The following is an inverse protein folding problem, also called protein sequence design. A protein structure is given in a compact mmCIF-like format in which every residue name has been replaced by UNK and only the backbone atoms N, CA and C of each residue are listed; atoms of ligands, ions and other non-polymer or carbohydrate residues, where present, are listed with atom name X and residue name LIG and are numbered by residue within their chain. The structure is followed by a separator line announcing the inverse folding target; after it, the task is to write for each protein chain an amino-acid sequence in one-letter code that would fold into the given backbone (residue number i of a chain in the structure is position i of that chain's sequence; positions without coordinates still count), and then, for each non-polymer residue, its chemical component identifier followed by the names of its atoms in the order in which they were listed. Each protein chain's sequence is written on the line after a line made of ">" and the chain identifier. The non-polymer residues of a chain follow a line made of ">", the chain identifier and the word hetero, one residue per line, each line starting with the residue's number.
data_IF_823725872244
#
_entry.id   IF_823725872244
#
_cell.length_a   1.000
_cell.length_b   1.000
_cell.length_c   1.000
_cell.angle_alpha   90.00
_cell.angle_beta   90.00
_cell.angle_gamma   90.00
#
_symmetry.space_group_name_H-M   'P 1'
#
loop_
_entity.id
_entity.type
_entity.pdbx_description
1 polymer ?
#
# COMPACT_ATOMS: atom_id res chain seq x y z
N UNK A 1 4.32 13.91 26.67
CA UNK A 1 4.04 12.84 26.33
C UNK A 1 3.09 12.49 25.23
N UNK A 2 3.90 13.32 23.96
CA UNK A 2 3.06 13.54 22.68
C UNK A 2 2.27 11.49 22.56
N UNK A 3 1.18 11.32 22.14
CA UNK A 3 0.53 9.86 21.88
C UNK A 3 0.55 9.55 20.09
N UNK A 4 1.07 8.56 19.82
CA UNK A 4 1.27 8.21 18.28
C UNK A 4 0.17 8.79 17.87
N UNK A 5 -1.28 8.94 18.14
CA UNK A 5 -2.54 9.55 17.16
C UNK A 5 -2.27 11.16 16.82
N UNK A 6 -1.45 11.76 17.56
CA UNK A 6 -0.99 13.26 16.90
C UNK A 6 -0.36 13.70 15.54
N UNK A 7 0.18 12.18 15.37
CA UNK A 7 1.69 12.77 14.02
C UNK A 7 0.92 12.62 12.96
N UNK A 8 -0.34 12.14 12.38
CA UNK A 8 -0.88 11.68 11.30
C UNK A 8 -2.16 13.41 10.76
N UNK A 9 -2.71 13.39 11.44
CA UNK A 9 -3.55 14.57 11.91
C UNK A 9 -2.46 15.73 11.54
N UNK A 10 -1.27 15.34 12.19
CA UNK A 10 -0.17 16.52 12.00
C UNK A 10 0.68 16.61 10.22
N UNK A 11 0.67 15.20 9.72
CA UNK A 11 1.06 14.93 8.21
C UNK A 11 0.32 15.51 7.77
N UNK A 12 -0.60 14.90 7.66
CA UNK A 12 -1.53 15.56 6.88
C UNK A 12 -2.03 17.18 6.88
N UNK A 13 -1.82 17.77 7.80
CA UNK A 13 -2.30 19.30 8.56
C UNK A 13 -0.86 19.37 7.85
N UNK A 14 0.14 19.34 7.51
CA UNK A 14 1.15 20.05 7.40
C UNK A 14 1.51 20.38 5.91
N UNK A 15 0.72 18.87 5.52
CA UNK A 15 1.33 18.64 3.97
C UNK A 15 0.38 19.79 3.40
N UNK A 16 -1.46 19.90 4.04
CA UNK A 16 -2.56 21.31 3.71
C UNK A 16 -1.45 22.32 3.22
N UNK A 17 -0.55 22.63 4.18
CA UNK A 17 0.29 23.88 4.18
C UNK A 17 1.13 24.06 2.82
N UNK A 18 1.02 23.21 2.13
CA UNK A 18 2.16 22.91 1.02
C UNK A 18 3.43 23.85 0.41
N UNK A 19 3.87 23.88 2.02
CA UNK A 19 5.05 24.53 1.72
C UNK A 19 5.88 23.63 2.56
N UNK A 20 5.96 22.83 3.50
CA UNK A 20 6.34 21.71 4.00
C UNK A 20 6.64 20.56 2.85
N UNK A 21 7.76 20.78 2.53
CA UNK A 21 8.38 19.46 1.40
C UNK A 21 8.64 18.34 1.87
N UNK A 22 9.37 18.30 3.12
CA UNK A 22 9.58 16.85 4.03
C UNK A 22 8.73 15.89 4.14
N UNK A 23 7.47 16.85 4.56
CA UNK A 23 5.88 15.92 5.11
C UNK A 23 5.97 15.21 3.43
N UNK A 24 5.58 16.15 2.22
CA UNK A 24 5.27 15.85 1.01
C UNK A 24 6.32 14.45 0.67
N UNK A 25 7.46 14.31 1.13
CA UNK A 25 8.32 13.20 1.12
C UNK A 25 8.35 12.03 1.68
N UNK A 26 7.92 12.19 3.13
CA UNK A 26 7.24 11.01 4.11
C UNK A 26 6.01 10.33 3.63
N UNK A 27 4.94 11.51 3.06
CA UNK A 27 3.62 10.87 1.63
C UNK A 27 4.18 10.10 1.10
N UNK A 28 4.73 10.93 -0.09
CA UNK A 28 5.40 9.99 -1.12
C UNK A 28 5.79 8.66 -0.97
N UNK A 29 6.80 8.63 0.26
CA UNK A 29 7.22 7.59 1.02
C UNK A 29 6.27 5.97 1.33
N UNK A 30 5.39 6.82 1.80
CA UNK A 30 4.02 5.82 2.56
C UNK A 30 3.08 5.19 1.34
N UNK A 31 2.86 6.49 0.45
CA UNK A 31 1.85 5.80 -0.23
C UNK A 31 1.97 5.56 -1.94
N UNK A 32 3.16 6.08 -2.04
CA UNK A 32 4.25 5.58 -3.54
C UNK A 32 3.72 4.21 -4.13
N UNK A 33 4.48 3.37 -3.21
CA UNK A 33 4.28 1.81 -3.14
C UNK A 33 2.87 1.18 -3.36
N UNK A 34 1.73 2.04 -2.25
CA UNK A 34 0.62 1.47 -1.92
C UNK A 34 -0.27 1.68 -3.70
N UNK A 35 -0.13 3.04 -4.22
CA UNK A 35 -0.71 3.55 -5.66
C UNK A 35 -0.30 2.79 -6.76
N UNK A 36 0.94 2.02 -6.83
CA UNK A 36 1.61 1.36 -7.39
C UNK A 36 1.37 0.23 -7.42
N UNK A 37 0.88 -0.40 -6.48
CA UNK A 37 0.36 -1.74 -6.38
C UNK A 37 -0.97 -2.27 -7.02
N UNK A 38 -1.65 -0.76 -6.09
CA UNK A 38 -3.28 -0.57 -7.13
C UNK A 38 -3.55 -0.37 -8.60
N UNK A 39 -2.52 0.17 -9.17
CA UNK A 39 -2.61 0.23 -10.60
C UNK A 39 -2.45 -1.00 -11.50
N UNK A 40 -1.35 -1.36 -10.89
CA UNK A 40 -0.35 -2.59 -11.24
C UNK A 40 -1.25 -3.73 -11.38
N UNK A 41 -1.76 -3.96 -10.13
CA UNK A 41 -3.45 -5.18 -9.83
C UNK A 41 -5.04 -4.96 -10.91
N UNK A 42 -4.57 -3.76 -11.03
CA UNK A 42 -5.28 -3.21 -12.35
C UNK A 42 -5.62 -4.13 -13.86
N UNK A 43 -4.39 -4.32 -13.72
CA UNK A 43 -3.82 -5.30 -15.34
C UNK A 43 -2.98 -3.83 -16.11
N UNK A 44 -2.76 -2.93 -16.02
CA UNK A 44 -2.38 -1.64 -16.57
C UNK A 44 -0.46 -1.90 -16.94
N UNK A 45 -0.33 -2.05 -17.88
CA UNK A 45 1.39 -1.91 -18.33
C UNK A 45 2.15 -1.18 -17.32
N UNK A 46 3.90 -2.15 -16.76
CA UNK A 46 4.03 -1.27 -16.45
C UNK A 46 4.56 0.30 -16.61
N UNK A 47 4.97 0.84 -17.77
CA UNK A 47 5.23 1.97 -18.11
C UNK A 47 3.97 2.71 -17.89
N UNK A 48 2.82 2.41 -18.02
CA UNK A 48 1.67 2.94 -18.10
C UNK A 48 1.04 3.66 -16.76
N UNK A 49 2.01 2.18 -15.39
CA UNK A 49 1.59 2.54 -14.18
C UNK A 49 2.53 3.56 -13.84
N UNK A 50 3.72 3.82 -14.19
CA UNK A 50 4.82 4.53 -13.40
C UNK A 50 4.12 5.65 -13.70
N UNK A 51 3.37 6.30 -14.63
CA UNK A 51 3.00 7.28 -15.29
C UNK A 51 1.76 7.69 -14.57
N UNK A 52 0.95 6.72 -14.43
CA UNK A 52 -0.45 7.13 -13.14
C UNK A 52 -0.24 7.05 -12.22
N UNK A 53 0.95 6.66 -11.71
CA UNK A 53 1.24 6.97 -10.20
C UNK A 53 2.21 8.63 -10.31
N UNK A 54 2.66 8.85 -10.93
CA UNK A 54 3.03 10.17 -11.22
C UNK A 54 1.72 11.20 -10.90
N UNK A 55 0.93 10.93 -12.19
CA UNK A 55 -0.21 11.69 -12.41
C UNK A 55 -1.57 11.79 -11.09
N UNK A 56 -1.24 10.59 -9.89
CA UNK A 56 -2.10 10.35 -8.84
C UNK A 56 -1.53 10.93 -8.15
N UNK A 57 -0.01 11.37 -7.72
CA UNK A 57 0.61 11.84 -6.20
C UNK A 57 0.45 13.40 -6.68
N UNK A 58 0.64 14.00 -8.28
CA UNK A 58 0.39 15.32 -8.42
C UNK A 58 -1.09 15.94 -8.10
N UNK A 59 -1.95 14.76 -8.66
CA UNK A 59 -3.72 15.32 -7.83
C UNK A 59 -4.01 15.07 -6.51
N UNK A 60 -2.86 14.29 -5.83
CA UNK A 60 -3.09 14.34 -4.43
C UNK A 60 -2.40 15.36 -4.08
N UNK A 61 -1.66 15.99 -4.99
CA UNK A 61 -0.46 17.20 -4.08
C UNK A 61 -1.90 18.14 -3.72
N UNK A 62 -1.91 18.36 -5.16
CA UNK A 62 -2.97 19.71 -5.66
C UNK A 62 -4.05 19.96 -4.90
N UNK A 63 -4.82 18.17 -4.50
CA UNK A 63 -6.31 18.61 -3.57
C UNK A 63 -6.32 18.41 -2.57
N UNK A 64 -4.97 17.78 -1.86
CA UNK A 64 -4.61 17.48 -0.45
C UNK A 64 -4.91 18.96 0.45
N UNK A 65 -4.70 20.02 0.44
CA UNK A 65 -5.16 21.23 0.87
C UNK A 65 -6.47 21.30 1.10
N UNK A 66 -7.43 20.98 0.20
CA UNK A 66 -9.15 21.24 0.53
C UNK A 66 -9.70 20.00 0.75
N UNK A 67 -8.60 19.14 1.09
CA UNK A 67 -8.88 17.96 1.49
C UNK A 67 -9.51 18.11 3.04
N UNK A 68 -10.88 17.92 3.17
CA UNK A 68 -11.19 17.52 4.85
C UNK A 68 -11.11 16.31 5.32
N UNK A 69 -10.34 16.37 6.44
CA UNK A 69 -10.37 14.92 7.25
C UNK A 69 -12.29 14.89 7.61
N UNK A 70 -13.20 13.96 7.03
CA UNK A 70 -14.52 13.90 8.02
C UNK A 70 -14.34 12.07 8.20
N UNK A 71 -14.11 11.64 9.73
CA UNK A 71 -14.36 10.26 9.67
C UNK A 71 -15.31 10.03 9.38
N UNK A 72 -17.24 10.51 8.92
CA UNK A 72 -18.34 9.98 8.71
C UNK A 72 -18.29 9.93 7.14
N UNK A 73 -17.62 10.77 6.44
CA UNK A 73 -17.38 10.45 5.28
C UNK A 73 -16.28 9.54 4.55
N UNK A 74 -15.23 8.35 5.67
CA UNK A 74 -14.30 7.18 4.82
C UNK A 74 -13.09 7.53 5.37
N UNK A 75 -12.19 6.82 5.51
CA UNK A 75 -10.25 7.14 5.51
C UNK A 75 -10.01 8.08 4.57
N UNK A 76 -8.71 8.67 4.94
CA UNK A 76 -7.88 8.93 3.85
C UNK A 76 -7.60 8.17 2.79
N UNK A 77 -7.10 7.41 2.88
CA UNK A 77 -6.75 6.13 1.96
C UNK A 77 -8.29 5.83 0.90
N UNK A 78 -9.30 5.89 1.64
CA UNK A 78 -10.50 5.53 0.60
C UNK A 78 -10.95 7.11 -0.44
N UNK A 79 -10.19 8.04 -0.44
CA UNK A 79 -10.36 8.97 -0.66
C UNK A 79 -9.27 8.67 -1.96
N UNK A 80 -7.61 8.67 -1.25
CA UNK A 80 -6.88 8.60 -2.16
C UNK A 80 -6.80 7.18 -3.44
N UNK A 81 -7.50 6.08 -2.94
CA UNK A 81 -7.95 5.21 -4.15
C UNK A 81 -9.37 5.68 -4.85
N UNK A 82 -10.35 6.71 -4.75
CA UNK A 82 -11.06 7.07 -5.34
C UNK A 82 -10.14 8.14 -6.66
N UNK A 83 -9.05 9.33 -5.99
CA UNK A 83 -7.78 9.32 -6.85
C UNK A 83 -7.38 9.25 -7.76
N UNK A 84 -7.09 7.36 -6.84
CA UNK A 84 -6.28 6.58 -7.81
C UNK A 84 -7.00 5.87 -9.25
N UNK A 85 -8.40 5.42 -8.74
CA UNK A 85 -9.26 4.78 -9.97
C UNK A 85 -9.91 6.07 -10.80
N UNK A 86 -10.04 7.62 -10.34
CA UNK A 86 -10.45 8.47 -11.53
C UNK A 86 -9.49 8.78 -12.81
N UNK A 87 -8.43 8.82 -12.13
CA UNK A 87 -7.42 8.67 -12.52
C UNK A 87 -6.79 7.62 -13.67
N UNK A 88 -6.67 6.40 -13.16
CA UNK A 88 -7.13 5.91 -14.26
C UNK A 88 -8.04 5.89 -15.33
N UNK A 89 -9.33 5.66 -14.71
CA UNK A 89 -10.52 6.04 -15.68
C UNK A 89 -10.38 7.02 -17.05
N UNK A 90 -9.83 8.05 -16.24
CA UNK A 90 -9.18 8.96 -17.04
C UNK A 90 -8.27 8.97 -18.50
N UNK A 91 -7.10 8.44 -17.89
CA UNK A 91 -6.36 7.89 -18.92
C UNK A 91 -6.68 6.60 -19.98
N UNK A 92 -7.40 5.95 -19.29
CA UNK A 92 -8.57 4.61 -20.20
C UNK A 92 -9.14 5.43 -21.38
N UNK A 93 -10.19 6.49 -20.92
CA UNK A 93 -10.77 7.09 -21.92
C UNK A 93 -10.06 7.80 -22.80
N UNK A 94 -8.46 8.92 -22.37
CA UNK A 94 -8.19 9.18 -23.23
C UNK A 94 -7.57 8.73 -24.76
N UNK A 95 -7.32 7.45 -24.17
CA UNK A 95 -6.80 6.40 -25.00
C UNK A 95 -7.28 5.89 -25.83
N UNK A 96 -8.75 5.22 -25.36
CA UNK A 96 -9.92 5.10 -26.33
C UNK A 96 -10.34 6.08 -26.75
N UNK A 97 -10.40 7.72 -27.41
CA UNK A 97 -10.66 7.91 -27.98
C UNK A 97 -9.45 8.68 -29.18
N UNK A 98 -7.95 8.46 -28.62
CA UNK A 98 -7.04 8.33 -29.69
C UNK A 98 -7.22 7.31 -30.61
N UNK A 99 -7.91 5.96 -29.84
CA UNK A 99 -7.44 4.73 -31.12
C UNK A 99 -8.70 4.94 -31.73
N UNK A 100 -10.46 5.55 -31.28
CA UNK A 100 -10.96 5.03 -32.28
C UNK A 100 -10.95 5.82 -33.46
N UNK A 101 -9.82 7.16 -33.79
CA UNK A 101 -8.97 7.69 -34.90
C UNK A 101 -8.05 6.20 -35.60
N UNK A 102 -7.78 5.69 -35.49
CA UNK A 102 -6.92 4.62 -35.36
C UNK A 102 -7.65 3.31 -36.39
N UNK A 103 -6.65 2.61 -36.74
CA UNK A 103 -7.11 1.26 -37.52
C UNK A 103 -7.79 0.35 -36.97
N UNK A 104 -8.17 -0.21 -37.74
CA UNK A 104 -9.16 -1.90 -37.23
C UNK A 104 -8.60 -2.54 -35.85
N UNK A 105 -7.46 -2.61 -36.29
CA UNK A 105 -6.40 -3.84 -35.71
C UNK A 105 -6.03 -3.00 -34.25
N UNK A 106 -6.05 -1.87 -34.14
CA UNK A 106 -5.88 -1.19 -33.02
C UNK A 106 -6.55 -1.16 -32.48
N UNK A 107 -8.40 -1.05 -32.66
CA UNK A 107 -9.16 -0.79 -31.87
C UNK A 107 -9.50 -2.36 -31.59
N UNK A 108 -9.53 -3.49 -32.30
CA UNK A 108 -9.71 -4.71 -31.55
C UNK A 108 -8.74 -5.09 -30.26
N UNK A 109 -7.41 -4.53 -30.70
CA UNK A 109 -6.49 -5.24 -29.50
C UNK A 109 -7.00 -3.99 -28.13
N UNK A 110 -6.91 -3.08 -28.07
CA UNK A 110 -7.68 -1.91 -27.22
C UNK A 110 -8.97 -2.26 -26.64
N UNK A 111 -9.51 -2.80 -27.42
CA UNK A 111 -10.90 -3.64 -26.57
C UNK A 111 -10.23 -4.83 -25.73
N UNK A 112 -9.91 -5.27 -26.41
CA UNK A 112 -8.93 -7.00 -25.35
C UNK A 112 -8.45 -6.30 -24.40
N UNK A 113 -7.82 -5.18 -24.15
CA UNK A 113 -7.36 -4.82 -23.25
C UNK A 113 -7.82 -4.14 -22.25
N UNK A 114 -8.83 -3.05 -22.53
CA UNK A 114 -10.15 -3.04 -21.35
C UNK A 114 -10.75 -4.04 -21.22
N UNK A 115 -10.99 -5.05 -21.55
CA UNK A 115 -11.91 -6.08 -21.34
C UNK A 115 -10.83 -7.30 -20.11
N UNK A 116 -9.50 -6.63 -19.85
CA UNK A 116 -8.49 -7.17 -18.68
C UNK A 116 -8.18 -6.45 -17.77
N UNK A 117 -8.97 -5.21 -17.61
CA UNK A 117 -8.79 -4.23 -16.28
C UNK A 117 -9.84 -4.12 -15.57
N UNK A 118 -9.06 -4.80 -14.60
CA UNK A 118 -10.50 -5.07 -13.64
C UNK A 118 -10.62 -3.73 -12.59
N UNK A 119 -11.60 -3.35 -13.68
CA UNK A 119 -12.28 -1.91 -12.77
C UNK A 119 -13.14 -2.34 -11.93
N UNK A 120 -13.98 -2.93 -11.77
CA UNK A 120 -15.38 -3.57 -10.40
C UNK A 120 -14.47 -3.65 -9.54
N UNK A 121 -13.48 -4.48 -9.22
CA UNK A 121 -12.58 -5.38 -8.68
C UNK A 121 -11.51 -4.30 -7.20
N UNK A 122 -11.68 -2.88 -8.12
CA UNK A 122 -10.53 -2.13 -7.74
C UNK A 122 -10.96 -2.12 -6.14
N UNK A 123 -11.42 -1.75 -5.23
CA UNK A 123 -12.44 -1.83 -3.91
C UNK A 123 -11.20 -3.04 -3.30
N UNK A 124 -11.46 -3.78 -3.59
CA UNK A 124 -11.25 -5.57 -3.22
C UNK A 124 -9.67 -5.64 -3.35
N UNK A 125 -8.95 -4.61 -4.50
CA UNK A 125 -7.71 -4.71 -4.70
C UNK A 125 -7.19 -3.90 -4.37
N UNK A 126 -7.81 -2.39 -3.95
CA UNK A 126 -6.97 -1.87 -2.70
C UNK A 126 -7.34 -2.19 -1.32
N UNK A 127 -7.91 -2.97 -1.11
CA UNK A 127 -8.18 -3.57 0.25
C UNK A 127 -7.11 -4.53 0.85
N UNK A 128 -6.71 -5.83 -0.46
CA UNK A 128 -5.55 -6.28 0.14
C UNK A 128 -4.05 -5.99 0.03
N UNK A 129 -3.96 -4.98 -0.96
CA UNK A 129 -2.78 -4.22 -1.22
C UNK A 129 -2.59 -3.09 0.26
N UNK A 130 -3.74 -2.74 0.20
CA UNK A 130 -3.42 -2.30 1.77
C UNK A 130 -2.90 -2.69 3.32
N UNK A 131 -3.65 -4.35 3.45
CA UNK A 131 -3.04 -5.34 3.95
C UNK A 131 -1.67 -5.53 4.02
N UNK A 132 -1.25 -5.90 2.76
CA UNK A 132 -0.36 -6.59 2.65
C UNK A 132 1.23 -5.51 2.97
N UNK A 133 0.58 -4.34 2.29
CA UNK A 133 2.08 -2.83 2.94
C UNK A 133 1.76 -2.63 4.07
N UNK A 134 0.66 -2.54 4.80
CA UNK A 134 0.90 -2.10 6.39
C UNK A 134 1.34 -3.31 6.71
N UNK A 135 1.43 -4.56 6.60
CA UNK A 135 2.13 -6.03 7.21
C UNK A 135 3.69 -5.53 7.00
N UNK A 136 3.82 -5.35 5.55
CA UNK A 136 5.22 -5.08 5.40
C UNK A 136 6.00 -4.34 6.30
N UNK A 137 5.12 -2.71 6.05
CA UNK A 137 5.77 -1.89 7.29
C UNK A 137 5.93 -2.29 8.50
N UNK A 138 4.90 -2.90 9.37
CA UNK A 138 4.86 -3.54 10.50
C UNK A 138 5.77 -4.16 11.02
N UNK A 139 6.36 -5.20 9.81
CA UNK A 139 7.62 -6.05 9.74
C UNK A 139 8.83 -5.64 9.47
N UNK A 140 8.88 -4.32 9.09
CA UNK A 140 10.03 -3.31 8.45
C UNK A 140 10.39 -2.75 9.90
N UNK A 141 9.44 -2.39 10.90
CA UNK A 141 9.61 -1.88 11.97
C UNK A 141 9.94 -2.58 13.06
N UNK A 142 9.12 -3.17 13.04
CA UNK A 142 9.53 -4.35 14.35
C UNK A 142 10.77 -5.48 14.50
N UNK A 143 11.22 -5.62 13.22
CA UNK A 143 12.29 -6.28 12.95
C UNK A 143 13.58 -5.80 12.82
N UNK A 144 13.63 -4.23 13.49
CA UNK A 144 15.08 -3.67 13.69
C UNK A 144 15.16 -4.08 15.17
N UNK A 145 14.00 -3.94 16.08
CA UNK A 145 14.17 -4.33 17.58
C UNK A 145 14.05 -5.83 18.48
N UNK A 146 13.89 -6.72 17.06
CA UNK A 146 14.26 -8.02 17.24
C UNK A 146 15.78 -8.39 17.43
N UNK A 147 16.00 -9.70 18.30
CA UNK A 147 17.17 -10.48 18.06
C UNK A 147 17.01 -11.26 16.74
N UNK A 148 18.46 -11.11 15.66
CA UNK A 148 18.47 -11.89 15.08
C UNK A 148 18.09 -13.49 15.05
N UNK A 149 18.25 -14.18 15.51
CA UNK A 149 17.95 -15.44 15.81
C UNK A 149 16.29 -15.45 16.25
N UNK A 150 15.57 -14.18 17.06
CA UNK A 150 14.10 -14.41 16.45
C UNK A 150 13.61 -13.94 15.51
N UNK A 151 14.38 -13.14 14.77
CA UNK A 151 13.75 -12.47 13.30
C UNK A 151 13.92 -13.67 12.32
N UNK A 152 15.28 -14.24 12.28
CA UNK A 152 15.39 -15.71 11.34
C UNK A 152 14.24 -16.93 11.73
N UNK A 153 14.11 -17.55 12.55
CA UNK A 153 13.25 -18.37 12.81
C UNK A 153 11.42 -17.91 12.62
N UNK A 154 11.19 -16.62 13.01
CA UNK A 154 9.92 -16.00 12.12
C UNK A 154 9.85 -16.11 10.93
N UNK A 155 11.43 -15.31 9.91
CA UNK A 155 11.29 -15.38 8.31
C UNK A 155 11.15 -17.25 7.70
N UNK A 156 11.80 -18.10 8.48
CA UNK A 156 11.74 -19.31 8.31
C UNK A 156 10.01 -19.68 8.03
N UNK A 157 9.48 -19.74 9.12
CA UNK A 157 8.06 -19.89 9.59
C UNK A 157 7.17 -19.00 8.52
N UNK A 158 7.90 -17.88 8.00
CA UNK A 158 6.62 -17.28 7.36
C UNK A 158 6.82 -18.23 5.60
N UNK A 159 8.40 -18.74 5.27
CA UNK A 159 8.53 -19.07 3.96
C UNK A 159 8.26 -20.79 4.17
N UNK A 160 7.63 -21.57 5.35
CA UNK A 160 6.96 -22.38 5.36
C UNK A 160 7.74 -23.78 6.03
N UNK A 161 8.86 -23.22 6.29
CA UNK A 161 9.49 -23.98 7.09
C UNK A 161 8.84 -24.63 8.36
N UNK A 162 9.04 -25.75 8.85
CA UNK A 162 8.26 -26.46 9.86
C UNK A 162 8.89 -26.35 10.90
N UNK A 163 8.26 -26.31 12.08
CA UNK A 163 8.70 -25.88 13.87
C UNK A 163 9.55 -26.65 14.31
N UNK A 164 9.33 -27.67 13.36
CA UNK A 164 10.50 -29.26 13.91
C UNK A 164 11.80 -29.28 13.25
N UNK A 165 11.55 -28.46 12.06
CA UNK A 165 13.05 -28.35 11.64
C UNK A 165 13.62 -27.55 11.68
N UNK A 166 13.47 -26.27 12.05
CA UNK A 166 13.15 -25.19 12.57
C UNK A 166 14.24 -25.33 14.09
N UNK A 167 13.31 -25.87 14.91
CA UNK A 167 14.14 -26.63 16.01
C UNK A 167 15.33 -27.09 15.86
N UNK A 168 15.11 -27.78 15.12
CA UNK A 168 16.45 -29.19 14.96
C UNK A 168 17.76 -28.50 14.71
N UNK A 169 17.71 -27.14 13.50
CA UNK A 169 18.64 -26.57 12.66
C UNK A 169 19.49 -25.91 13.68
N UNK A 170 18.51 -25.27 14.70
CA UNK A 170 19.48 -24.24 15.75
C UNK A 170 19.36 -25.06 17.37
N UNK A 171 19.24 -26.13 17.14
CA UNK A 171 19.81 -26.78 18.18
C UNK A 171 18.20 -26.19 19.89
N UNK A 172 16.93 -26.17 19.11
CA UNK A 172 16.15 -25.93 20.38
C UNK A 172 15.20 -26.46 20.56
N UNK A 173 14.65 -26.46 21.49
CA UNK A 173 13.19 -27.18 21.82
C UNK A 173 12.11 -25.98 21.06
N UNK A 174 11.10 -27.54 19.96
CA UNK A 174 10.29 -27.13 19.25
C UNK A 174 9.30 -25.69 20.19
N UNK A 175 9.47 -26.27 21.25
CA UNK A 175 8.32 -25.07 21.95
C UNK A 175 9.27 -23.48 22.26
N UNK A 176 10.25 -23.57 22.32
CA UNK A 176 10.65 -22.21 22.01
C UNK A 176 10.57 -21.18 20.55
N UNK A 177 10.53 -21.94 19.18
CA UNK A 177 10.25 -21.55 17.65
C UNK A 177 8.95 -21.23 18.14
N UNK A 178 8.00 -22.08 18.98
CA UNK A 178 6.70 -21.41 19.11
C UNK A 178 6.40 -20.33 19.87
N UNK A 179 7.20 -19.97 21.15
CA UNK A 179 7.42 -18.85 22.04
C UNK A 179 7.70 -17.97 21.09
N UNK A 180 8.27 -18.25 19.86
CA UNK A 180 9.17 -16.93 19.32
C UNK A 180 8.19 -16.62 18.08
N UNK A 181 7.67 -17.21 17.66
CA UNK A 181 6.39 -16.85 16.77
C UNK A 181 5.24 -16.34 17.40
N UNK A 182 5.14 -16.63 18.45
CA UNK A 182 3.85 -16.10 19.24
C UNK A 182 4.29 -14.62 19.92
N UNK A 183 5.38 -14.43 20.21
CA UNK A 183 5.89 -13.23 20.58
C UNK A 183 6.17 -12.29 19.25
N UNK A 184 6.41 -12.48 18.03
CA UNK A 184 6.54 -11.96 16.91
C UNK A 184 5.12 -11.48 16.52
N UNK A 185 4.47 -12.65 16.46
CA UNK A 185 3.00 -11.75 16.13
C UNK A 185 1.73 -11.01 16.80
N UNK A 186 2.22 -11.11 18.49
CA UNK A 186 1.95 -9.88 19.28
C UNK A 186 2.56 -8.82 18.83
N UNK A 187 3.89 -8.42 18.40
CA UNK A 187 4.65 -7.14 17.95
C UNK A 187 3.54 -6.87 16.59
N UNK A 188 3.64 -7.83 15.77
CA UNK A 188 3.24 -7.42 14.61
C UNK A 188 1.70 -6.91 14.57
N UNK A 189 1.08 -7.59 15.53
CA UNK A 189 -0.45 -7.30 15.62
C UNK A 189 -0.93 -5.59 16.40
N UNK A 190 0.23 -5.40 17.13
CA UNK A 190 0.00 -4.16 18.17
C UNK A 190 0.47 -3.29 16.52
N UNK A 191 1.48 -3.20 16.19
CA UNK A 191 2.27 -2.33 15.32
C UNK A 191 1.59 -2.04 14.38
N UNK A 192 0.71 -3.26 13.66
CA UNK A 192 -0.58 -3.16 12.64
C UNK A 192 -1.65 -2.12 12.71
N UNK A 193 -2.15 -2.52 14.24
CA UNK A 193 -3.49 -1.40 14.76
C UNK A 193 -2.66 0.10 15.04
N UNK A 194 -1.07 0.13 15.26
CA UNK A 194 -0.88 1.59 15.27
C UNK A 194 -1.00 2.50 14.02
N UNK A 195 -0.47 1.21 12.80
CA UNK A 195 -0.31 2.04 11.71
C UNK A 195 -1.24 1.62 10.93
N UNK A 196 -2.40 1.11 11.12
CA UNK A 196 -3.46 1.15 10.48
C UNK A 196 -4.40 2.69 11.28
N UNK A 197 -4.24 3.29 12.13
CA UNK A 197 -4.57 4.05 13.37
C UNK A 197 -3.34 5.28 12.89
N UNK A 198 -3.09 5.41 12.09
CA UNK A 198 -1.87 6.35 11.68
C UNK A 198 -2.25 6.72 10.36
N UNK A 199 -2.80 5.56 9.49
CA UNK A 199 -2.64 5.19 8.16
C UNK A 199 -3.87 5.21 7.33
N UNK A 200 -4.58 5.07 8.24
CA UNK A 200 -6.10 5.09 7.68
C UNK A 200 -7.03 6.41 7.82
#
# INVERSE_FOLDING_TARGET
>A
MSGPLNTRLTLLQKIKNCQDEQSWEEFVDYYKGYIYAIILNMNINYHDTQDLVQAVLIKAWKNLPEFEYDPGKGRFRGWLTTVTKNTVKRFLHKQSRQINNADEDKKKEFEQYLENVSLPDIDNIAQREWEAYISKMAWANISLELAETVKTVFEELMNGDKPREIAQRYDFAENTVHVYKKRVQKLMFKEILRLEAELS
#
